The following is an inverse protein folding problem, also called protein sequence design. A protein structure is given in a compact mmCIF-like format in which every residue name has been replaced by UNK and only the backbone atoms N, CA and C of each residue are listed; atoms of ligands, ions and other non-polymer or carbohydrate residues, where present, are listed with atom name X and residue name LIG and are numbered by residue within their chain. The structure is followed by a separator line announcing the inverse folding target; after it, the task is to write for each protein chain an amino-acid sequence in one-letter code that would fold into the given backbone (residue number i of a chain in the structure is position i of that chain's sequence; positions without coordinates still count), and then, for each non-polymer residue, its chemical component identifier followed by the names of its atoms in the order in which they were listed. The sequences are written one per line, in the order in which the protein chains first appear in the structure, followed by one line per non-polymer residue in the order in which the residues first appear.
data_IF_396993583587
#
_entry.id   IF_396993583587
#
_cell.length_a   1.000
_cell.length_b   1.000
_cell.length_c   1.000
_cell.angle_alpha   90.00
_cell.angle_beta   90.00
_cell.angle_gamma   90.00
#
_symmetry.space_group_name_H-M   'P 1'
#
loop_
_entity.id
_entity.type
_entity.pdbx_description
1 polymer ?
#
# COMPACT_ATOMS: atom_id res chain seq x y z
N UNK A 1 -47.01 31.70 -60.90
CA UNK A 1 -46.73 30.36 -59.56
C UNK A 1 -48.19 30.76 -59.09
N UNK A 2 -48.72 29.81 -58.42
CA UNK A 2 -50.35 30.15 -58.08
C UNK A 2 -50.13 29.48 -56.55
N UNK A 3 -51.24 30.61 -55.75
CA UNK A 3 -51.59 30.58 -54.51
C UNK A 3 -52.61 29.46 -54.22
N UNK A 4 -52.77 28.41 -54.60
CA UNK A 4 -53.85 27.14 -54.34
C UNK A 4 -52.96 26.38 -53.67
N UNK A 5 -51.27 26.00 -53.76
CA UNK A 5 -50.75 24.97 -53.18
C UNK A 5 -50.39 25.05 -51.70
N UNK A 6 -50.83 26.63 -50.89
CA UNK A 6 -50.43 26.38 -49.56
C UNK A 6 -51.56 25.82 -48.56
N UNK A 7 -52.89 25.12 -49.38
CA UNK A 7 -54.05 24.81 -48.20
C UNK A 7 -53.41 23.06 -48.56
N UNK A 8 -52.48 22.51 -48.46
CA UNK A 8 -52.69 21.19 -48.42
C UNK A 8 -52.64 20.34 -46.96
N UNK A 9 -53.83 20.06 -46.58
CA UNK A 9 -53.62 19.49 -45.21
C UNK A 9 -52.62 18.90 -44.96
N UNK A 10 -51.18 19.16 -44.00
CA UNK A 10 -50.07 18.49 -43.67
C UNK A 10 -50.99 17.07 -42.96
N UNK A 11 -50.58 15.87 -43.81
CA UNK A 11 -51.14 14.37 -43.31
C UNK A 11 -50.53 14.64 -41.93
N UNK A 12 -51.52 13.86 -41.25
CA UNK A 12 -51.06 14.07 -39.80
C UNK A 12 -50.31 12.55 -39.80
N UNK A 13 -49.22 12.53 -39.32
CA UNK A 13 -48.25 11.23 -39.44
C UNK A 13 -48.31 10.59 -38.72
N UNK A 14 -49.21 9.30 -38.66
CA UNK A 14 -49.72 8.27 -37.32
C UNK A 14 -48.26 8.28 -36.64
N UNK A 15 -48.43 8.41 -35.58
CA UNK A 15 -47.49 8.47 -34.02
C UNK A 15 -47.94 6.68 -33.68
N UNK A 16 -47.13 5.87 -34.13
CA UNK A 16 -46.72 4.54 -33.22
C UNK A 16 -46.27 4.79 -31.70
N UNK A 17 -47.49 4.60 -30.52
CA UNK A 17 -47.06 4.61 -29.12
C UNK A 17 -46.09 3.66 -28.65
N UNK A 18 -46.71 2.50 -29.51
CA UNK A 18 -45.88 1.14 -28.93
C UNK A 18 -44.21 1.09 -28.96
N UNK A 19 -43.72 2.27 -30.26
CA UNK A 19 -42.27 2.08 -30.45
C UNK A 19 -41.39 2.99 -29.41
N UNK A 20 -42.57 3.80 -29.36
CA UNK A 20 -41.91 5.29 -28.30
C UNK A 20 -41.96 4.72 -26.69
N UNK A 21 -43.41 4.07 -26.30
CA UNK A 21 -43.12 2.87 -25.11
C UNK A 21 -41.59 2.74 -25.01
N UNK A 22 -41.59 1.41 -25.84
CA UNK A 22 -40.23 0.75 -25.58
C UNK A 22 -39.08 1.66 -26.01
N UNK A 23 -38.91 2.53 -26.69
CA UNK A 23 -37.93 3.58 -26.22
C UNK A 23 -37.53 4.07 -24.90
N UNK A 24 -38.61 4.67 -24.29
CA UNK A 24 -38.62 5.93 -23.20
C UNK A 24 -38.15 4.32 -21.95
N UNK A 25 -38.91 3.53 -22.11
CA UNK A 25 -38.17 2.06 -21.44
C UNK A 25 -37.27 1.70 -21.46
N UNK A 26 -36.42 1.41 -22.50
CA UNK A 26 -34.69 1.05 -22.82
C UNK A 26 -33.64 2.40 -22.22
N UNK A 27 -33.88 3.61 -22.27
CA UNK A 27 -33.62 4.46 -21.97
C UNK A 27 -33.72 5.13 -20.47
N UNK A 28 -34.60 4.74 -19.86
CA UNK A 28 -34.88 4.74 -18.20
C UNK A 28 -34.11 3.16 -17.49
N UNK A 29 -34.35 1.95 -18.13
CA UNK A 29 -33.72 0.83 -18.08
C UNK A 29 -32.14 0.95 -18.34
N UNK A 30 -31.53 2.07 -19.36
CA UNK A 30 -30.25 2.46 -19.80
C UNK A 30 -29.78 2.97 -18.25
N UNK A 31 -30.50 4.22 -18.02
CA UNK A 31 -30.50 5.10 -17.07
C UNK A 31 -29.91 4.53 -15.54
N UNK A 32 -31.14 3.47 -15.54
CA UNK A 32 -31.16 2.45 -13.73
C UNK A 32 -30.17 1.35 -13.96
N UNK A 33 -28.79 1.25 -14.83
CA UNK A 33 -27.84 0.44 -14.82
C UNK A 33 -28.12 -0.80 -15.51
N UNK A 34 -29.00 -0.62 -16.48
CA UNK A 34 -29.51 -2.12 -17.33
C UNK A 34 -30.65 -3.04 -16.81
N UNK A 35 -31.01 -2.69 -15.48
CA UNK A 35 -32.02 -3.88 -14.72
C UNK A 35 -33.46 -3.72 -15.52
N UNK A 36 -33.63 -2.66 -15.81
CA UNK A 36 -34.98 -3.06 -17.03
C UNK A 36 -34.54 -2.74 -18.57
N UNK A 37 -33.53 -2.70 -18.71
CA UNK A 37 -32.81 -2.84 -20.37
C UNK A 37 -33.60 -4.27 -21.19
N UNK A 38 -33.62 -5.22 -20.42
CA UNK A 38 -34.66 -6.56 -20.94
C UNK A 38 -35.65 -6.37 -21.71
N UNK A 39 -36.45 -5.91 -20.45
CA UNK A 39 -38.07 -5.59 -20.94
C UNK A 39 -38.25 -4.43 -21.73
N UNK A 40 -37.25 -3.76 -21.64
CA UNK A 40 -37.50 -2.60 -22.65
C UNK A 40 -37.34 -2.99 -24.42
N UNK A 41 -36.39 -3.80 -24.16
CA UNK A 41 -35.45 -4.64 -25.79
C UNK A 41 -36.88 -5.53 -26.43
N UNK A 42 -37.23 -6.47 -25.22
CA UNK A 42 -38.33 -7.22 -25.98
C UNK A 42 -39.71 -6.64 -26.19
N UNK A 43 -40.26 -5.33 -25.63
CA UNK A 43 -41.33 -4.31 -26.07
C UNK A 43 -40.75 -3.53 -27.50
N UNK A 44 -39.51 -3.31 -27.36
CA UNK A 44 -39.35 -2.79 -28.86
C UNK A 44 -38.89 -3.37 -30.15
N UNK A 45 -38.31 -4.87 -29.43
CA UNK A 45 -38.31 -6.39 -30.82
C UNK A 45 -39.59 -6.40 -30.89
N UNK A 46 -41.12 -6.00 -30.33
CA UNK A 46 -42.62 -6.09 -30.73
C UNK A 46 -42.74 -4.86 -31.40
N UNK A 47 -42.09 -3.53 -31.35
CA UNK A 47 -42.24 -2.47 -32.22
C UNK A 47 -42.26 -2.44 -33.52
N UNK A 48 -41.14 -3.81 -34.09
CA UNK A 48 -40.11 -3.68 -35.01
C UNK A 48 -41.32 -4.06 -36.06
N UNK A 49 -42.78 -4.75 -35.56
CA UNK A 49 -43.66 -5.07 -36.63
C UNK A 49 -44.58 -4.05 -37.74
N UNK A 50 -44.20 -2.65 -36.90
CA UNK A 50 -44.96 -1.58 -36.95
C UNK A 50 -44.30 -0.48 -37.88
N UNK A 51 -44.83 0.09 -38.78
CA UNK A 51 -44.06 1.45 -39.34
C UNK A 51 -44.46 2.65 -37.98
N UNK A 52 -43.96 3.65 -38.18
CA UNK A 52 -42.53 3.66 -38.72
C UNK A 52 -41.66 2.83 -37.29
N UNK A 53 -40.43 2.32 -38.37
CA UNK A 53 -39.27 1.66 -37.62
C UNK A 53 -38.50 2.12 -36.59
N UNK A 54 -38.28 3.52 -37.14
CA UNK A 54 -37.40 4.62 -36.42
C UNK A 54 -37.15 4.21 -35.42
N UNK A 55 -38.03 4.34 -34.21
CA UNK A 55 -38.33 4.86 -32.58
C UNK A 55 -37.69 2.93 -31.78
N UNK A 56 -38.38 1.51 -32.39
CA UNK A 56 -38.34 0.32 -31.86
C UNK A 56 -36.62 -0.29 -32.71
N UNK A 57 -36.00 0.57 -33.62
CA UNK A 57 -34.59 0.15 -34.08
C UNK A 57 -33.30 0.84 -32.80
N UNK A 58 -33.90 2.05 -32.30
CA UNK A 58 -33.41 2.79 -31.23
C UNK A 58 -33.26 2.26 -29.93
N UNK A 59 -34.61 1.71 -29.76
CA UNK A 59 -34.59 1.10 -28.64
C UNK A 59 -34.33 -0.54 -28.54
N UNK A 60 -34.31 -0.86 -29.48
CA UNK A 60 -33.84 -2.04 -29.77
C UNK A 60 -31.77 -2.02 -29.28
N UNK A 61 -31.32 -1.02 -30.03
CA UNK A 61 -29.87 -0.76 -29.73
C UNK A 61 -29.49 -0.41 -28.39
N UNK A 62 -30.38 0.58 -27.82
CA UNK A 62 -30.01 1.13 -26.60
C UNK A 62 -30.65 -0.22 -25.47
N UNK A 63 -30.92 -1.36 -25.75
CA UNK A 63 -31.68 -2.53 -25.08
C UNK A 63 -30.13 -3.60 -24.81
N UNK A 64 -29.65 -3.77 -26.08
CA UNK A 64 -28.72 -4.83 -26.55
C UNK A 64 -27.48 -4.08 -25.78
N UNK A 65 -27.24 -2.99 -25.81
CA UNK A 65 -26.02 -1.91 -25.13
C UNK A 65 -26.33 -2.31 -23.50
N UNK A 66 -27.47 -1.80 -22.98
CA UNK A 66 -27.63 -2.06 -21.55
C UNK A 66 -28.03 -3.37 -21.29
N UNK A 67 -28.29 -4.69 -21.60
CA UNK A 67 -27.92 -6.26 -21.45
C UNK A 67 -26.96 -6.43 -21.71
N UNK A 68 -25.91 -5.83 -22.57
CA UNK A 68 -24.10 -6.07 -22.51
C UNK A 68 -24.06 -5.60 -21.34
N UNK A 69 -24.10 -3.92 -20.77
CA UNK A 69 -23.80 -3.58 -19.18
C UNK A 69 -23.93 -4.26 -18.00
N UNK A 70 -25.19 -5.20 -18.11
CA UNK A 70 -25.47 -6.26 -17.39
C UNK A 70 -24.51 -7.40 -17.23
N UNK A 71 -24.68 -7.96 -18.07
CA UNK A 71 -23.44 -8.98 -18.06
C UNK A 71 -21.89 -8.61 -17.96
N UNK A 72 -21.66 -7.87 -18.64
CA UNK A 72 -20.37 -7.38 -17.73
C UNK A 72 -20.25 -6.74 -16.90
N UNK A 73 -21.29 -6.23 -16.17
CA UNK A 73 -21.41 -5.80 -14.52
C UNK A 73 -21.31 -7.11 -14.19
N UNK A 74 -22.23 -8.17 -14.21
CA UNK A 74 -22.60 -9.08 -13.45
C UNK A 74 -21.16 -10.06 -13.30
N UNK A 75 -20.53 -10.57 -14.50
CA UNK A 75 -18.86 -10.82 -14.39
C UNK A 75 -18.34 -10.33 -13.46
N UNK A 76 -17.74 -8.96 -13.85
CA UNK A 76 -16.40 -7.94 -13.40
C UNK A 76 -16.93 -7.18 -11.84
N UNK A 77 -18.01 -6.92 -11.71
CA UNK A 77 -18.03 -6.75 -10.26
C UNK A 77 -18.06 -7.25 -9.05
N UNK A 78 -18.48 -8.68 -9.29
CA UNK A 78 -18.10 -9.69 -7.74
C UNK A 78 -16.46 -9.89 -7.87
N UNK A 79 -15.66 -9.43 -8.91
CA UNK A 79 -14.64 -9.93 -8.97
C UNK A 79 -13.62 -8.77 -8.60
N UNK A 80 -14.17 -7.46 -8.58
CA UNK A 80 -13.98 -6.26 -8.42
C UNK A 80 -14.03 -6.04 -6.75
N UNK A 81 -15.17 -6.77 -6.27
CA UNK A 81 -15.80 -6.82 -4.91
C UNK A 81 -14.89 -7.21 -3.99
N UNK A 82 -14.63 -8.66 -4.59
CA UNK A 82 -13.78 -9.59 -3.83
C UNK A 82 -12.13 -9.27 -3.44
N UNK A 83 -11.81 -8.38 -5.06
CA UNK A 83 -10.40 -8.05 -4.90
C UNK A 83 -10.09 -6.28 -4.11
N UNK A 84 -11.62 -5.65 -3.53
CA UNK A 84 -11.47 -4.92 -2.92
C UNK A 84 -11.66 -5.23 -1.38
N UNK A 85 -12.13 -6.01 -1.24
CA UNK A 85 -12.79 -7.04 0.18
C UNK A 85 -11.30 -7.72 0.75
N UNK A 86 -10.51 -8.53 -0.25
CA UNK A 86 -9.13 -8.94 -0.06
C UNK A 86 -8.59 -7.51 0.24
N UNK A 87 -8.10 -6.45 -0.39
CA UNK A 87 -7.38 -5.65 0.09
C UNK A 87 -7.26 -4.50 1.36
N UNK A 88 -9.03 -4.90 1.76
CA UNK A 88 -9.30 -4.27 3.50
C UNK A 88 -8.66 -5.24 4.58
N UNK A 89 -9.02 -6.52 3.46
CA UNK A 89 -8.95 -7.22 5.05
C UNK A 89 -6.93 -7.81 4.84
N UNK A 90 -6.27 -7.56 3.95
CA UNK A 90 -5.00 -7.99 4.10
C UNK A 90 -4.40 -6.56 4.49
N UNK A 91 -5.04 -5.14 4.67
CA UNK A 91 -4.64 -3.93 5.42
C UNK A 91 -5.21 -4.39 7.24
N UNK A 92 -6.36 -4.53 6.92
CA UNK A 92 -6.56 -4.65 8.38
C UNK A 92 -5.99 -5.97 9.59
N UNK A 93 -6.03 -6.83 8.09
CA UNK A 93 -5.21 -8.05 9.40
C UNK A 93 -3.63 -7.31 9.25
N UNK A 94 -2.90 -6.98 7.93
CA UNK A 94 -1.87 -5.98 9.16
C UNK A 94 -1.53 -5.01 10.12
N UNK A 95 -2.56 -4.21 10.09
CA UNK A 95 -2.45 -3.51 10.95
C UNK A 95 -2.60 -4.09 12.35
N UNK A 96 -3.70 -4.84 12.53
CA UNK A 96 -3.70 -5.99 13.82
C UNK A 96 -2.38 -6.86 14.22
N UNK A 97 -1.23 -7.46 13.28
CA UNK A 97 -0.33 -7.92 13.65
C UNK A 97 0.57 -6.43 13.80
N UNK A 98 0.55 -5.55 13.37
CA UNK A 98 1.69 -4.86 13.07
C UNK A 98 1.67 -3.83 14.16
N UNK A 99 0.17 -3.11 14.73
CA UNK A 99 -0.10 -1.87 14.99
C UNK A 99 0.08 -1.90 16.65
N UNK A 100 0.78 -2.66 17.20
CA UNK A 100 1.47 -2.37 18.57
C UNK A 100 2.86 -2.17 18.61
N UNK A 101 3.55 -2.56 17.60
CA UNK A 101 5.11 -2.47 17.26
C UNK A 101 5.07 -1.76 16.31
N UNK A 102 4.42 -1.02 15.68
CA UNK A 102 4.07 0.23 15.00
C UNK A 102 4.16 1.71 15.77
N UNK A 103 2.81 1.82 16.68
CA UNK A 103 2.75 2.59 17.59
C UNK A 103 3.77 2.84 18.70
N UNK A 104 4.75 1.73 19.11
CA UNK A 104 5.76 1.69 20.02
C UNK A 104 7.10 2.01 19.33
N UNK A 105 7.04 1.58 17.92
CA UNK A 105 8.11 2.31 17.19
C UNK A 105 7.79 4.14 16.78
N UNK A 106 7.03 4.55 16.78
CA UNK A 106 6.57 5.76 16.78
C UNK A 106 7.04 6.50 17.99
N UNK A 107 6.58 6.09 18.79
CA UNK A 107 6.57 6.92 20.30
C UNK A 107 8.02 6.93 20.77
N UNK A 108 8.96 5.90 20.89
CA UNK A 108 10.12 5.36 20.60
C UNK A 108 10.67 6.35 19.74
N UNK A 109 10.30 7.11 18.49
CA UNK A 109 11.05 8.00 17.59
C UNK A 109 10.83 9.52 18.12
N UNK A 110 9.39 9.49 18.65
CA UNK A 110 9.22 11.18 19.64
C UNK A 110 10.03 10.89 20.90
N UNK A 111 10.60 10.06 21.78
CA UNK A 111 11.39 9.91 22.94
C UNK A 111 13.19 9.97 22.71
N UNK A 112 12.99 9.91 21.39
CA UNK A 112 14.75 9.98 20.25
C UNK A 112 14.48 11.32 19.75
N UNK A 113 13.52 11.87 19.65
CA UNK A 113 13.68 13.21 19.31
C UNK A 113 13.84 14.70 20.34
N UNK A 114 12.93 14.09 21.60
CA UNK A 114 13.17 14.72 22.41
C UNK A 114 14.51 14.34 23.19
N UNK A 115 15.26 13.47 23.59
CA UNK A 115 16.97 12.98 23.45
C UNK A 115 17.75 13.77 22.94
N UNK A 116 17.48 14.03 21.41
CA UNK A 116 18.56 14.63 20.58
C UNK A 116 18.36 16.32 20.62
N UNK A 117 16.82 16.80 21.01
CA UNK A 117 17.06 18.30 21.55
C UNK A 117 17.67 18.28 22.72
N UNK A 118 17.65 17.63 23.94
CA UNK A 118 17.84 17.69 25.21
C UNK A 118 19.75 18.38 24.84
N UNK A 119 19.96 16.80 24.48
CA UNK A 119 21.69 16.83 23.98
C UNK A 119 21.83 18.26 23.14
N UNK A 120 21.13 18.79 22.19
CA UNK A 120 21.71 19.87 21.38
C UNK A 120 21.36 21.40 23.24
N UNK A 121 20.37 21.02 23.40
CA UNK A 121 20.34 22.04 24.73
C UNK A 121 21.65 22.11 25.59
N UNK A 122 22.17 20.97 25.96
CA UNK A 122 22.78 20.76 27.26
C UNK A 122 24.14 20.34 26.98
N UNK A 123 23.99 19.54 25.74
CA UNK A 123 26.01 19.22 25.46
C UNK A 123 25.81 17.71 26.00
N UNK A 124 25.22 16.83 26.64
CA UNK A 124 25.58 16.18 27.31
C UNK A 124 23.90 15.39 26.73
N UNK A 125 23.37 13.66 27.46
CA UNK A 125 22.70 13.43 27.55
C UNK A 125 21.97 13.62 28.88
N UNK A 126 20.16 13.21 28.71
CA UNK A 126 20.00 12.76 30.52
C UNK A 126 20.33 11.41 30.99
N UNK A 127 20.96 12.19 32.45
CA UNK A 127 20.99 10.76 33.17
C UNK A 127 19.74 9.34 33.34
N UNK A 128 18.71 10.41 33.30
CA UNK A 128 17.78 9.70 32.89
C UNK A 128 16.34 10.39 32.32
N UNK A 129 15.50 9.63 32.15
CA UNK A 129 14.33 9.93 31.15
C UNK A 129 13.24 10.54 32.06
N UNK A 130 13.40 10.14 33.64
CA UNK A 130 12.41 11.42 34.27
C UNK A 130 12.95 12.69 34.71
N UNK A 131 13.81 12.73 34.19
CA UNK A 131 14.30 14.67 33.91
C UNK A 131 13.26 15.36 33.79
N UNK A 132 13.07 16.71 34.59
CA UNK A 132 12.01 17.63 34.31
C UNK A 132 12.24 18.07 33.10
N UNK A 133 13.48 18.46 32.24
CA UNK A 133 13.57 19.06 31.29
C UNK A 133 13.04 18.01 29.76
N UNK A 134 13.73 16.65 29.81
CA UNK A 134 13.23 15.72 28.84
C UNK A 134 11.69 15.90 28.74
N UNK A 135 11.02 15.65 29.94
CA UNK A 135 9.63 16.04 29.83
C UNK A 135 8.87 17.10 29.26
N UNK A 136 9.17 17.93 29.30
CA UNK A 136 9.14 19.67 28.22
C UNK A 136 8.94 19.22 27.19
N UNK A 137 9.83 18.57 26.64
CA UNK A 137 9.99 17.83 25.13
C UNK A 137 8.88 16.60 24.47
N UNK A 138 8.56 15.99 25.31
CA UNK A 138 7.56 14.98 25.44
C UNK A 138 6.45 15.22 25.64
N UNK A 139 5.14 15.22 24.60
CA UNK A 139 3.87 15.47 24.68
C UNK A 139 3.29 15.01 26.19
N UNK A 140 2.57 15.72 26.64
CA UNK A 140 1.83 15.47 27.56
C UNK A 140 1.03 14.57 27.22
N UNK A 141 1.36 13.16 28.61
CA UNK A 141 0.49 11.86 28.18
C UNK A 141 1.05 10.71 26.94
N UNK A 142 2.30 11.16 26.66
CA UNK A 142 3.40 10.62 25.52
C UNK A 142 4.03 9.46 26.52
N UNK A 143 3.51 8.44 27.07
CA UNK A 143 3.31 7.58 28.01
C UNK A 143 5.18 7.24 28.40
N UNK A 144 5.46 7.56 29.57
CA UNK A 144 7.15 6.42 29.65
C UNK A 144 6.67 5.06 29.37
N UNK A 145 5.81 4.61 29.31
CA UNK A 145 5.19 3.75 29.17
C UNK A 145 5.23 3.18 27.34
N UNK A 146 5.65 1.64 27.14
CA UNK A 146 5.34 1.36 25.49
C UNK A 146 3.61 0.93 25.45
N UNK A 147 3.03 0.32 24.32
CA UNK A 147 1.47 -0.02 23.96
C UNK A 147 1.30 -1.13 25.04
N UNK A 148 2.36 -1.98 25.28
CA UNK A 148 2.06 -3.24 26.03
C UNK A 148 2.15 -2.91 27.79
N UNK A 149 2.28 -1.50 28.16
CA UNK A 149 2.21 -1.18 29.67
C UNK A 149 3.68 -0.99 30.12
N UNK A 150 4.63 -1.82 29.57
CA UNK A 150 6.14 -1.29 29.98
C UNK A 150 6.78 0.19 29.54
N UNK A 151 7.78 0.06 31.11
CA UNK A 151 7.94 1.00 30.65
C UNK A 151 9.13 1.12 29.79
N UNK A 152 9.74 2.28 29.04
CA UNK A 152 10.76 2.17 27.75
C UNK A 152 11.93 2.05 28.74
N UNK A 153 13.08 1.26 28.65
CA UNK A 153 14.52 1.25 28.73
C UNK A 153 15.40 2.43 28.27
N UNK A 154 15.95 2.82 29.37
CA UNK A 154 16.89 4.48 29.10
C UNK A 154 18.03 3.72 29.67
N UNK A 155 19.14 3.43 28.76
CA UNK A 155 20.93 3.31 29.48
C UNK A 155 21.85 4.24 28.76
N UNK A 156 22.33 5.11 29.42
CA UNK A 156 22.98 5.63 28.65
C UNK A 156 24.60 4.64 28.77
N UNK A 157 24.89 4.79 28.05
CA UNK A 157 26.61 4.22 27.49
C UNK A 157 27.95 4.46 28.35
N UNK A 158 28.76 3.90 28.50
CA UNK A 158 29.73 4.04 29.64
C UNK A 158 30.52 5.26 29.43
N UNK A 159 30.58 5.60 28.17
CA UNK A 159 31.32 6.56 27.88
C UNK A 159 30.38 8.34 27.90
N UNK A 160 29.24 7.87 28.48
CA UNK A 160 28.24 9.67 28.26
C UNK A 160 27.69 9.96 26.86
N UNK A 161 28.37 9.15 25.72
CA UNK A 161 27.90 9.89 24.69
C UNK A 161 27.33 8.90 23.81
N UNK A 162 26.98 8.06 23.90
CA UNK A 162 25.74 7.03 23.48
C UNK A 162 24.69 7.07 24.10
N UNK A 163 23.07 6.42 23.56
CA UNK A 163 22.33 6.04 24.64
C UNK A 163 21.76 5.20 23.97
N UNK A 164 21.15 4.04 24.54
CA UNK A 164 20.30 3.32 24.21
C UNK A 164 18.94 3.54 24.77
N UNK A 165 17.58 3.24 23.93
CA UNK A 165 16.49 3.32 24.34
C UNK A 165 15.76 2.34 23.81
N UNK A 166 14.98 1.70 24.12
CA UNK A 166 14.36 0.23 24.32
C UNK A 166 12.99 0.22 24.97
N UNK A 167 12.39 -0.37 24.01
CA UNK A 167 11.10 -1.66 24.54
C UNK A 167 11.18 -2.24 24.80
N UNK A 168 10.10 -3.40 26.19
CA UNK A 168 10.06 -4.63 26.64
C UNK A 168 9.55 -5.48 25.94
N UNK A 169 9.12 -5.17 24.71
CA UNK A 169 7.81 -5.94 23.82
C UNK A 169 6.65 -6.34 24.83
N UNK A 170 6.05 -7.34 24.55
CA UNK A 170 4.54 -8.25 25.32
C UNK A 170 4.81 -8.44 26.63
N UNK A 171 6.61 -9.53 26.47
CA UNK A 171 6.85 -10.06 27.84
C UNK A 171 7.32 -9.20 28.64
N UNK A 172 7.35 -8.03 28.34
CA UNK A 172 7.61 -7.15 29.75
C UNK A 172 9.53 -7.40 30.46
N UNK A 173 9.68 -8.38 29.44
CA UNK A 173 11.74 -8.55 29.99
C UNK A 173 12.61 -8.13 29.36
N UNK A 174 13.59 -6.87 29.49
CA UNK A 174 14.48 -6.89 28.88
C UNK A 174 15.74 -7.82 28.67
N UNK A 175 15.97 -7.23 27.57
CA UNK A 175 17.32 -8.07 27.09
C UNK A 175 16.60 -9.56 26.12
N UNK A 176 15.15 -9.16 25.71
CA UNK A 176 14.80 -10.56 25.10
C UNK A 176 14.89 -10.56 23.27
N UNK A 177 14.20 -11.34 22.93
CA UNK A 177 13.86 -11.26 21.06
C UNK A 177 12.95 -10.51 20.71
N UNK A 178 11.99 -10.12 21.65
CA UNK A 178 10.62 -9.59 21.37
C UNK A 178 10.73 -7.61 21.56
N UNK A 179 11.96 -7.24 22.42
CA UNK A 179 12.13 -5.79 22.34
C UNK A 179 12.92 -5.39 20.75
N UNK A 180 12.27 -4.03 20.96
CA UNK A 180 11.99 -3.09 20.11
C UNK A 180 13.09 -2.05 20.74
N UNK A 181 14.43 -2.00 19.72
CA UNK A 181 15.37 -1.37 20.01
C UNK A 181 15.23 -0.04 19.00
N UNK A 182 16.14 1.12 19.42
CA UNK A 182 16.59 2.22 18.69
C UNK A 182 18.09 2.69 18.88
N UNK A 183 18.54 2.34 18.03
CA UNK A 183 20.25 2.68 19.36
C UNK A 183 20.28 4.65 18.31
N UNK A 184 20.07 5.41 19.53
CA UNK A 184 20.88 6.12 19.68
C UNK A 184 21.96 6.86 19.11
N UNK A 185 22.97 6.63 18.02
CA UNK A 185 24.34 6.71 18.28
C UNK A 185 24.29 7.66 17.32
N UNK A 186 24.38 9.13 17.53
CA UNK A 186 24.56 10.27 17.04
C UNK A 186 25.42 10.53 15.61
N UNK A 187 26.62 9.70 15.54
CA UNK A 187 27.13 9.04 14.46
C UNK A 187 26.57 7.96 13.35
N UNK A 188 25.93 7.31 13.81
CA UNK A 188 24.59 6.66 12.88
C UNK A 188 23.74 7.33 12.10
N UNK A 189 24.31 9.01 11.69
CA UNK A 189 23.19 9.20 10.38
C UNK A 189 23.69 8.73 8.93
N UNK A 190 22.73 8.08 8.48
CA UNK A 190 22.68 7.00 7.38
C UNK A 190 24.18 7.51 6.96
N UNK A 191 25.04 7.37 6.47
CA UNK A 191 26.17 7.84 5.64
C UNK A 191 25.44 7.59 4.55
N UNK A 192 25.42 8.92 3.89
CA UNK A 192 25.03 8.71 2.71
C UNK A 192 25.26 7.57 1.40
N UNK A 193 24.10 6.98 0.99
CA UNK A 193 24.46 5.67 0.32
C UNK A 193 26.00 5.44 -0.02
N UNK A 194 26.08 4.52 0.16
CA UNK A 194 27.64 4.79 -0.08
C UNK A 194 28.49 4.40 -1.18
N UNK A 195 28.49 5.76 -1.14
CA UNK A 195 29.06 5.83 -2.66
C UNK A 195 30.06 4.48 -3.01
N UNK A 196 29.78 3.66 -4.13
CA UNK A 196 30.17 2.19 -3.88
C UNK A 196 31.64 3.12 -4.26
N UNK A 197 32.73 2.43 -3.34
CA UNK A 197 34.23 3.22 -4.01
C UNK A 197 34.75 2.81 -5.50
N UNK A 198 35.12 4.01 -5.91
CA UNK A 198 35.37 3.76 -6.81
C UNK A 198 36.45 2.69 -7.19
N UNK A 199 35.40 1.65 -8.39
CA UNK A 199 35.68 0.56 -8.60
C UNK A 199 37.20 0.52 -8.94
N UNK A 200 38.52 -0.03 -8.52
CA UNK A 200 39.81 0.20 -8.61
C UNK A 200 39.57 -0.64 -9.51
N UNK A 201 40.40 0.06 -10.79
CA UNK A 201 40.23 -0.40 -12.02
C UNK A 201 41.80 -0.99 -12.63
N UNK A 202 42.21 -1.94 -11.75
CA UNK A 202 43.20 -2.79 -11.60
C UNK A 202 42.96 -4.00 -11.38
N UNK A 203 42.37 -4.66 -12.16
CA UNK A 203 42.56 -6.08 -12.71
C UNK A 203 43.89 -6.17 -14.04
N UNK A 204 44.61 -5.60 -13.93
CA UNK A 204 45.59 -5.97 -14.38
C UNK A 204 46.45 -7.42 -14.65
N UNK A 205 46.68 -8.53 -15.62
CA UNK A 205 46.24 -9.88 -15.41
C UNK A 205 48.05 -9.72 -15.11
N UNK A 206 47.83 -10.65 -13.25
CA UNK A 206 49.33 -11.06 -12.78
C UNK A 206 49.83 -11.62 -13.20
N UNK A 207 51.03 -11.60 -13.88
CA UNK A 207 52.27 -12.16 -14.02
C UNK A 207 52.31 -13.52 -13.25
N UNK A 208 52.24 -14.87 -14.31
CA UNK A 208 52.17 -16.34 -13.26
C UNK A 208 53.50 -16.07 -12.71
N UNK A 209 53.74 -16.33 -11.61
CA UNK A 209 55.03 -17.10 -10.72
C UNK A 209 55.52 -18.45 -11.25
N UNK A 210 56.92 -18.58 -11.49
CA UNK A 210 57.52 -19.51 -11.83
C UNK A 210 57.17 -20.41 -10.39
N UNK A 211 56.95 -21.35 -10.75
CA UNK A 211 57.10 -23.05 -9.54
C UNK A 211 58.34 -22.88 -9.42
N UNK A 212 59.19 -22.77 -8.11
CA UNK A 212 59.81 -23.28 -7.38
C UNK A 212 60.12 -24.89 -7.55
N UNK A 213 61.20 -25.82 -7.39
CA UNK A 213 60.79 -27.14 -7.72
C UNK A 213 61.19 -27.88 -6.54
N UNK A 214 60.88 -29.07 -6.41
CA UNK A 214 60.50 -30.30 -5.59
C UNK A 214 61.49 -29.86 -4.04
N UNK A 215 61.58 -29.83 -3.04
CA UNK A 215 62.08 -30.22 -1.90
C UNK A 215 62.05 -31.46 -1.38
N UNK A 216 62.80 -32.15 -0.92
CA UNK A 216 62.85 -33.47 -0.56
C UNK A 216 61.83 -33.99 1.06
N UNK A 217 61.06 -34.97 0.86
CA UNK A 217 60.64 -35.34 2.22
C UNK A 217 61.34 -35.68 3.61
N UNK A 218 61.27 -34.58 4.39
CA UNK A 218 62.30 -34.83 5.99
C UNK A 218 61.86 -36.02 6.51
N UNK A 219 62.69 -36.76 6.67
CA UNK A 219 62.53 -38.31 7.74
C UNK A 219 62.10 -38.05 9.08
N UNK A 220 60.82 -38.48 9.44
CA UNK A 220 60.07 -38.40 10.89
C UNK A 220 61.17 -39.27 11.85
N UNK A 221 60.96 -38.86 13.00
CA UNK A 221 62.31 -39.47 13.75
C UNK A 221 61.24 -40.76 14.57
N UNK A 222 62.10 -41.87 14.60
CA UNK A 222 61.30 -42.93 15.21
C UNK A 222 61.42 -42.99 16.66
N UNK A 223 60.40 -43.08 17.42
CA UNK A 223 60.34 -42.85 18.74
C UNK A 223 60.55 -44.37 19.56
N UNK A 224 61.58 -44.80 20.47
CA UNK A 224 61.77 -45.90 21.20
C UNK A 224 60.60 -46.58 22.53
N UNK A 225 60.23 -47.68 22.19
CA UNK A 225 59.51 -48.61 22.62
C UNK A 225 59.78 -48.40 24.32
N UNK A 226 58.53 -48.55 25.27
CA UNK A 226 58.60 -48.43 26.40
C UNK A 226 59.55 -49.59 27.59
#
# INVERSE_FOLDING_TARGET
MSIEDANRPVGGSESNPMGLAGFIVSLVGFLSCGLLSPIGLIMSLVGLGRQPKGFAITGVVLGALGSCGIIVGLLFFPVFLFSLLAVVGIAGGAAALFGPRLESAIEMGIISGALEQYYDEHGAWPASLSEPDVRVHVPDGALMTDHWGNQYVYRLGADGRSYELFSMGPDGVADTADDLDQDGDPRQIPSAPSTPAPRSEVDAPAAEPAVPGDAAPAEQPVNPPN
#
